data_IF_735392842584
#
_entry.id   IF_735392842584
#
_cell.length_a   1.000
_cell.length_b   1.000
_cell.length_c   1.000
_cell.angle_alpha   90.00
_cell.angle_beta   90.00
_cell.angle_gamma   90.00
#
_symmetry.space_group_name_H-M   'P 1'
#
loop_
_entity.id
_entity.type
_entity.pdbx_description
1 polymer ?
#
# COMPACT_ATOMS: atom_id res chain seq x y z
N UNK A 1 -14.54 -11.84 38.95
CA UNK A 1 -13.56 -12.52 39.20
C UNK A 1 -13.47 -13.31 40.16
N UNK A 2 -13.55 -14.42 40.34
CA UNK A 2 -13.11 -15.62 41.62
C UNK A 2 -11.62 -15.28 42.45
N UNK A 3 -11.54 -14.79 43.82
CA UNK A 3 -10.28 -14.43 44.53
C UNK A 3 -9.01 -15.44 44.29
N UNK A 4 -7.64 -15.06 43.78
CA UNK A 4 -6.52 -15.37 43.11
C UNK A 4 -5.22 -16.09 44.44
N UNK A 5 -5.78 -15.47 45.72
CA UNK A 5 -5.34 -15.18 47.11
C UNK A 5 -4.73 -17.11 47.08
N UNK A 6 -3.87 -17.07 47.80
CA UNK A 6 -2.93 -17.99 48.36
C UNK A 6 -4.32 -19.34 48.59
N UNK A 7 -5.11 -18.59 49.97
CA UNK A 7 -5.80 -19.20 50.76
C UNK A 7 -6.82 -19.42 50.01
N UNK A 8 -7.57 -18.51 49.06
CA UNK A 8 -9.05 -19.19 48.16
C UNK A 8 -8.64 -20.27 46.89
N UNK A 9 -7.23 -20.35 46.71
CA UNK A 9 -7.09 -21.08 45.70
C UNK A 9 -6.45 -22.60 46.19
N UNK A 10 -6.07 -22.64 47.64
CA UNK A 10 -5.66 -23.37 48.36
C UNK A 10 -6.90 -24.55 48.74
N UNK A 11 -7.72 -23.17 49.15
CA UNK A 11 -9.65 -24.20 49.50
C UNK A 11 -10.16 -24.56 48.15
N UNK A 12 -9.95 -24.09 47.09
CA UNK A 12 -10.39 -24.54 45.71
C UNK A 12 -9.87 -25.55 45.25
N UNK A 13 -8.58 -25.95 45.25
CA UNK A 13 -7.85 -27.07 44.63
C UNK A 13 -7.98 -28.16 45.06
N UNK A 14 -8.19 -28.10 47.14
CA UNK A 14 -9.05 -29.15 48.08
C UNK A 14 -10.11 -29.54 47.71
N UNK A 15 -10.91 -28.95 47.17
CA UNK A 15 -12.53 -29.04 47.18
C UNK A 15 -12.77 -29.86 45.80
N UNK A 16 -11.78 -29.54 44.92
CA UNK A 16 -11.82 -30.13 43.71
C UNK A 16 -10.85 -31.54 43.46
N UNK A 17 -9.90 -31.59 44.47
CA UNK A 17 -9.35 -33.04 44.46
C UNK A 17 -8.12 -32.91 44.18
N UNK A 18 -7.65 -32.26 43.46
CA UNK A 18 -6.44 -31.33 42.71
C UNK A 18 -5.00 -31.13 43.52
N UNK A 19 -5.08 -30.40 44.97
CA UNK A 19 -4.50 -29.84 45.47
C UNK A 19 -3.12 -30.47 45.91
N UNK A 20 -3.23 -31.97 46.20
CA UNK A 20 -2.24 -32.95 46.32
C UNK A 20 -1.46 -33.21 44.90
N UNK A 21 -2.18 -33.66 44.06
CA UNK A 21 -1.86 -33.84 42.41
C UNK A 21 -0.17 -32.67 42.24
N UNK A 22 -0.83 -31.38 42.73
CA UNK A 22 0.28 -30.34 42.00
C UNK A 22 1.17 -30.20 43.09
N UNK A 23 1.24 -31.36 44.51
CA UNK A 23 2.65 -31.08 45.40
C UNK A 23 1.95 -30.22 46.49
N UNK A 24 0.93 -30.22 46.80
CA UNK A 24 -0.01 -29.32 47.79
C UNK A 24 0.11 -28.21 48.28
N UNK A 25 0.23 -27.48 49.69
CA UNK A 25 0.14 -26.38 49.89
C UNK A 25 1.87 -25.96 50.11
N UNK A 26 2.62 -26.57 50.24
CA UNK A 26 4.15 -26.70 49.98
C UNK A 26 4.51 -25.84 48.42
N UNK A 27 4.13 -26.16 47.54
CA UNK A 27 4.14 -26.18 45.96
C UNK A 27 3.09 -24.49 45.74
N UNK A 28 2.63 -24.14 46.44
CA UNK A 28 1.45 -22.63 46.30
C UNK A 28 2.47 -21.82 46.58
N UNK A 29 2.74 -21.79 47.66
CA UNK A 29 3.81 -20.92 49.29
C UNK A 29 4.94 -20.96 47.88
N UNK A 30 5.74 -21.67 47.12
CA UNK A 30 6.81 -22.33 46.46
C UNK A 30 6.22 -21.11 45.10
N UNK A 31 5.39 -21.12 44.74
CA UNK A 31 4.70 -20.02 43.26
C UNK A 31 4.49 -18.71 43.74
N UNK A 32 3.93 -18.57 44.96
CA UNK A 32 3.76 -17.27 45.34
C UNK A 32 5.20 -16.66 45.84
N UNK A 33 5.98 -17.29 46.59
CA UNK A 33 7.76 -16.79 46.69
C UNK A 33 8.34 -16.20 45.67
N UNK A 34 8.28 -17.11 44.58
CA UNK A 34 8.86 -17.11 43.14
C UNK A 34 7.87 -16.19 42.45
N UNK A 35 6.98 -15.50 43.08
CA UNK A 35 6.40 -13.77 42.36
C UNK A 35 6.60 -13.04 42.49
N UNK A 36 8.38 -12.78 42.10
CA UNK A 36 8.80 -11.36 42.63
C UNK A 36 8.25 -10.43 42.36
N UNK A 37 7.61 -9.21 42.28
CA UNK A 37 7.20 -7.79 41.73
C UNK A 37 6.15 -7.85 40.34
N UNK A 38 5.60 -6.85 40.35
CA UNK A 38 4.54 -6.71 39.30
C UNK A 38 5.50 -6.62 38.10
N UNK A 39 6.69 -6.07 38.54
CA UNK A 39 7.39 -5.37 37.36
C UNK A 39 7.97 -6.66 36.39
N UNK A 40 7.83 -7.84 36.92
CA UNK A 40 8.14 -9.01 35.83
C UNK A 40 7.25 -9.81 35.16
N UNK A 41 5.76 -9.14 35.49
CA UNK A 41 4.92 -9.79 34.68
C UNK A 41 5.12 -9.90 33.38
N UNK A 42 5.46 -8.98 32.57
CA UNK A 42 5.60 -8.23 31.46
C UNK A 42 6.60 -8.97 30.40
N UNK A 43 7.73 -8.88 31.57
CA UNK A 43 8.74 -9.82 30.64
C UNK A 43 8.62 -11.79 30.84
N UNK A 44 8.10 -11.99 31.63
CA UNK A 44 7.62 -13.70 32.01
C UNK A 44 6.42 -13.70 30.88
N UNK A 45 5.50 -12.20 30.14
CA UNK A 45 4.31 -12.48 29.34
C UNK A 45 5.16 -12.30 28.15
N UNK A 46 6.49 -11.70 27.74
CA UNK A 46 7.01 -11.66 26.53
C UNK A 46 8.08 -13.22 26.78
N UNK A 47 8.48 -13.76 27.52
CA UNK A 47 8.78 -14.96 27.35
C UNK A 47 8.22 -16.05 27.36
N UNK A 48 6.84 -16.30 27.64
CA UNK A 48 6.07 -16.81 27.03
C UNK A 48 5.66 -16.75 25.62
N UNK A 49 5.14 -15.47 25.06
CA UNK A 49 4.93 -15.17 23.94
C UNK A 49 6.13 -15.75 22.89
N UNK A 50 6.97 -15.50 23.39
CA UNK A 50 8.84 -16.08 22.32
C UNK A 50 8.63 -17.49 22.04
N UNK A 51 8.02 -18.59 23.31
CA UNK A 51 8.34 -19.76 23.27
C UNK A 51 7.10 -20.24 22.82
N UNK A 52 6.13 -19.65 22.79
CA UNK A 52 4.82 -19.92 21.82
C UNK A 52 5.10 -19.69 20.33
N UNK A 53 5.87 -18.31 20.11
CA UNK A 53 6.11 -18.53 18.71
C UNK A 53 7.01 -18.84 17.68
N UNK A 54 7.89 -19.57 18.42
CA UNK A 54 8.92 -20.88 18.83
C UNK A 54 8.77 -21.81 18.18
N UNK A 55 7.15 -22.59 18.89
CA UNK A 55 6.70 -23.23 18.98
C UNK A 55 6.04 -23.48 17.45
N UNK A 56 5.18 -22.47 17.48
CA UNK A 56 4.83 -22.71 15.96
C UNK A 56 5.63 -22.49 14.61
N UNK A 57 6.23 -21.94 14.88
CA UNK A 57 7.45 -22.33 13.68
C UNK A 57 8.04 -23.59 13.28
N UNK A 58 8.32 -24.49 14.56
CA UNK A 58 8.57 -25.68 14.65
C UNK A 58 7.23 -26.06 13.44
N UNK A 59 6.23 -25.98 14.31
CA UNK A 59 5.22 -26.93 13.60
C UNK A 59 4.78 -26.53 12.56
N UNK A 60 4.70 -25.30 11.80
CA UNK A 60 4.64 -24.72 10.53
C UNK A 60 5.62 -25.00 9.74
N UNK A 61 7.16 -25.95 10.64
CA UNK A 61 7.96 -25.89 9.66
C UNK A 61 8.00 -27.31 9.12
N UNK A 62 7.34 -27.92 10.04
CA UNK A 62 7.09 -29.33 9.99
C UNK A 62 6.06 -29.51 8.85
N UNK A 63 4.52 -29.05 8.44
CA UNK A 63 4.11 -28.76 7.63
C UNK A 63 4.19 -28.49 6.65
N UNK A 64 5.13 -27.41 6.58
CA UNK A 64 6.51 -26.91 4.99
C UNK A 64 6.92 -28.38 4.56
N UNK A 65 7.76 -28.92 5.49
CA UNK A 65 8.42 -30.19 4.93
C UNK A 65 7.48 -31.00 4.49
N UNK A 66 6.86 -31.54 5.23
CA UNK A 66 5.26 -32.12 4.42
C UNK A 66 4.63 -32.11 3.10
N UNK A 67 4.09 -30.65 2.75
CA UNK A 67 3.96 -30.13 1.48
C UNK A 67 5.41 -30.27 0.19
N UNK A 68 6.74 -30.42 0.71
CA UNK A 68 8.07 -30.22 -0.05
C UNK A 68 8.17 -31.56 -0.26
N UNK A 69 7.27 -32.80 0.43
CA UNK A 69 7.37 -33.92 0.11
C UNK A 69 6.22 -34.65 -0.82
N UNK A 70 4.94 -33.83 -0.64
CA UNK A 70 3.65 -33.56 -1.52
C UNK A 70 3.81 -33.64 -3.40
N UNK A 71 4.50 -34.76 -3.77
CA UNK A 71 4.30 -34.49 -5.41
C UNK A 71 3.35 -34.78 -6.19
N UNK A 72 2.31 -34.55 -5.62
CA UNK A 72 0.58 -34.67 -6.56
C UNK A 72 0.31 -33.11 -6.65
N UNK A 73 1.23 -31.89 -6.15
CA UNK A 73 0.71 -30.68 -6.14
C UNK A 73 1.68 -29.68 -7.23
N UNK A 74 1.45 -28.81 -7.92
CA UNK A 74 2.65 -27.94 -8.75
C UNK A 74 3.62 -27.20 -7.75
N UNK A 75 4.90 -26.85 -8.33
CA UNK A 75 6.04 -26.01 -6.82
C UNK A 75 4.79 -24.77 -6.70
N UNK A 76 4.53 -24.29 -7.83
CA UNK A 76 4.34 -22.60 -7.23
C UNK A 76 3.37 -22.82 -6.27
N UNK A 77 1.85 -23.89 -6.54
CA UNK A 77 1.20 -24.22 -5.11
C UNK A 77 1.52 -24.55 -3.90
N UNK A 78 2.64 -24.95 -4.07
CA UNK A 78 3.29 -25.83 -2.53
C UNK A 78 4.06 -24.32 -1.77
N UNK A 79 4.92 -23.49 -2.89
CA UNK A 79 5.46 -22.63 -2.59
C UNK A 79 4.49 -21.45 -1.83
N UNK A 80 3.26 -21.45 -2.49
CA UNK A 80 2.47 -20.44 -1.79
C UNK A 80 1.70 -21.06 -0.73
N UNK A 81 1.67 -21.98 -0.44
CA UNK A 81 0.94 -22.17 1.05
C UNK A 81 2.38 -22.76 1.74
N UNK A 82 3.65 -22.98 1.47
CA UNK A 82 4.48 -22.62 2.58
C UNK A 82 4.57 -20.87 2.98
N UNK A 83 4.78 -20.50 1.90
CA UNK A 83 5.07 -18.88 2.21
C UNK A 83 3.27 -17.99 3.20
N UNK A 84 2.08 -18.68 2.71
CA UNK A 84 1.14 -18.62 3.75
C UNK A 84 1.14 -19.32 5.04
N UNK A 85 1.34 -20.29 5.13
CA UNK A 85 2.08 -21.14 6.65
C UNK A 85 3.29 -19.95 7.61
N UNK A 86 4.19 -19.60 7.43
CA UNK A 86 4.88 -18.31 7.70
C UNK A 86 4.51 -17.42 8.45
N UNK A 87 4.08 -16.93 7.05
CA UNK A 87 2.89 -15.49 7.18
C UNK A 87 1.67 -15.83 8.34
N UNK A 88 1.02 -16.65 8.61
CA UNK A 88 0.17 -16.58 9.41
C UNK A 88 0.72 -16.67 11.09
N UNK A 89 2.29 -17.28 11.31
CA UNK A 89 3.10 -17.20 12.17
C UNK A 89 3.71 -15.87 12.57
N UNK A 90 3.61 -14.69 11.35
CA UNK A 90 3.66 -13.33 11.73
C UNK A 90 2.86 -12.44 12.31
N UNK A 91 2.13 -12.94 11.45
CA UNK A 91 0.50 -12.31 12.17
C UNK A 91 0.34 -12.46 13.24
N UNK A 92 -0.05 -13.50 13.60
CA UNK A 92 -0.33 -13.82 15.40
C UNK A 92 0.71 -13.28 16.82
N UNK A 93 1.70 -12.26 15.99
CA UNK A 93 2.14 -11.51 17.47
C UNK A 93 0.76 -10.88 17.97
N UNK A 94 0.70 -11.20 18.90
CA UNK A 94 -0.59 -10.51 19.87
C UNK A 94 -0.32 -8.67 19.39
N UNK A 95 -1.76 -8.80 18.45
CA UNK A 95 -2.00 -7.37 17.96
C UNK A 95 -2.34 -7.18 19.55
N UNK A 96 -1.84 -5.63 20.08
CA UNK A 96 -2.25 -4.86 20.85
C UNK A 96 -3.80 -4.74 21.19
N UNK A 97 -4.34 -5.75 22.23
CA UNK A 97 -5.71 -5.28 21.98
C UNK A 97 -6.50 -4.12 21.67
N UNK A 98 -7.98 -4.08 22.33
CA UNK A 98 -8.34 -2.64 22.42
C UNK A 98 -7.30 -1.94 23.17
N UNK A 99 -6.85 -0.90 22.27
CA UNK A 99 -6.03 0.38 23.00
C UNK A 99 -7.09 1.33 23.88
N UNK A 100 -6.97 2.02 25.61
CA UNK A 100 -7.57 2.91 25.48
C UNK A 100 -7.49 4.30 24.63
N UNK A 101 -8.61 4.68 24.23
CA UNK A 101 -8.32 6.24 23.38
C UNK A 101 -7.49 7.41 24.06
N UNK A 102 -7.34 7.33 25.67
CA UNK A 102 -6.66 7.69 26.19
C UNK A 102 -4.73 7.91 26.32
N UNK A 103 -4.59 6.74 25.86
CA UNK A 103 -3.40 6.35 25.44
C UNK A 103 -2.89 6.77 23.66
N UNK A 104 -3.79 7.20 23.32
CA UNK A 104 -3.86 7.46 21.83
C UNK A 104 -3.88 9.26 22.09
N UNK A 105 -4.52 9.74 22.90
CA UNK A 105 -4.73 11.61 22.82
C UNK A 105 -3.41 11.82 22.97
N UNK A 106 -2.38 11.21 23.55
CA UNK A 106 -1.00 12.22 24.20
C UNK A 106 0.12 12.48 22.33
N UNK A 107 0.04 11.15 21.46
CA UNK A 107 0.64 11.11 20.56
C UNK A 107 -0.37 11.94 19.41
N UNK A 108 -1.77 11.75 19.63
CA UNK A 108 -2.26 12.68 18.53
C UNK A 108 -2.09 14.27 18.84
N UNK A 109 -2.09 14.34 20.27
CA UNK A 109 -1.86 16.00 20.64
C UNK A 109 -0.44 16.17 19.79
N UNK A 110 0.77 15.57 19.73
CA UNK A 110 1.65 15.92 19.75
C UNK A 110 2.12 16.07 18.04
N UNK A 111 1.67 15.29 17.44
CA UNK A 111 1.31 15.43 15.94
C UNK A 111 0.33 16.44 16.00
N UNK A 112 -0.73 16.79 16.04
CA UNK A 112 -1.73 18.35 16.05
C UNK A 112 -0.64 19.37 15.90
N UNK A 113 0.20 19.80 17.27
CA UNK A 113 1.49 20.40 17.48
C UNK A 113 2.09 20.58 16.55
N UNK A 114 2.75 19.53 15.82
CA UNK A 114 3.84 19.30 14.86
C UNK A 114 3.23 20.17 14.07
N UNK A 115 1.88 19.86 13.48
CA UNK A 115 1.75 20.09 12.28
C UNK A 115 1.19 21.23 12.21
N UNK A 116 1.06 22.31 13.74
CA UNK A 116 0.44 23.98 13.55
C UNK A 116 1.94 24.84 13.11
N UNK A 117 2.92 23.56 14.24
CA UNK A 117 4.13 24.44 14.25
C UNK A 117 4.70 24.33 12.58
N UNK A 118 4.41 24.07 11.62
CA UNK A 118 4.86 23.43 10.14
C UNK A 118 5.98 22.53 10.18
N UNK A 119 6.16 21.89 11.41
CA UNK A 119 7.60 20.96 11.55
C UNK A 119 7.42 19.71 10.94
N UNK A 120 5.66 19.05 10.51
CA UNK A 120 5.36 18.00 10.02
C UNK A 120 3.91 18.47 9.43
N UNK A 121 4.25 17.47 8.33
CA UNK A 121 3.33 17.45 6.60
C UNK A 121 1.61 15.71 7.17
N UNK A 122 0.53 16.06 7.10
CA UNK A 122 0.38 15.24 7.29
C UNK A 122 0.34 14.14 6.63
N UNK A 123 0.25 14.29 5.18
CA UNK A 123 0.68 12.85 4.50
C UNK A 123 1.95 13.55 3.42
N UNK A 124 2.10 12.36 2.53
CA UNK A 124 3.11 12.79 1.75
C UNK A 124 2.74 13.42 0.73
N UNK A 125 3.52 14.71 0.19
CA UNK A 125 3.32 15.41 -0.79
C UNK A 125 3.70 15.00 -1.99
N UNK A 126 2.70 15.19 -2.68
CA UNK A 126 3.09 14.60 -4.21
C UNK A 126 3.09 16.09 -5.01
N UNK A 127 3.70 16.67 -4.35
CA UNK A 127 3.83 18.11 -5.45
C UNK A 127 3.04 18.82 -6.59
N UNK A 128 2.03 18.19 -6.90
CA UNK A 128 1.09 19.04 -7.38
C UNK A 128 0.01 19.92 -6.18
N UNK A 129 0.48 21.62 -6.55
CA UNK A 129 0.01 22.12 -5.35
C UNK A 129 -1.53 22.05 -4.97
N UNK A 130 -2.45 21.76 -5.81
CA UNK A 130 -4.15 21.79 -5.45
C UNK A 130 -4.59 21.13 -4.72
N UNK A 131 -3.41 19.63 -5.79
CA UNK A 131 -4.38 18.44 -5.12
C UNK A 131 -3.75 18.37 -3.89
N UNK A 132 -2.57 18.36 -3.77
CA UNK A 132 -1.79 18.35 -1.78
C UNK A 132 -2.54 19.92 -1.12
N UNK A 133 -2.96 20.92 -1.52
CA UNK A 133 -3.79 21.37 -0.78
C UNK A 133 -5.26 20.72 -0.42
N UNK A 134 -5.72 20.21 -1.59
CA UNK A 134 -7.22 19.69 -1.16
C UNK A 134 -7.12 18.33 -0.14
N UNK A 135 -5.70 17.26 -0.50
CA UNK A 135 -5.70 16.01 0.13
C UNK A 135 -5.00 16.30 1.36
N UNK A 136 -4.15 17.09 1.38
CA UNK A 136 -2.81 17.39 2.41
C UNK A 136 -1.94 16.57 2.16
N UNK A 137 -1.75 15.93 1.35
CA UNK A 137 -0.83 14.94 0.60
C UNK A 137 -1.47 13.43 0.50
N UNK A 138 -0.83 12.87 -0.14
CA UNK A 138 -1.49 11.27 0.10
C UNK A 138 -1.36 10.85 1.54
N UNK A 139 -2.07 10.40 2.01
CA UNK A 139 -2.21 10.22 3.45
C UNK A 139 -1.90 8.24 3.37
N UNK A 140 -0.65 7.97 4.72
CA UNK A 140 -0.27 6.92 4.85
C UNK A 140 -1.16 5.41 5.62
N UNK A 141 -1.16 4.87 4.93
CA UNK A 141 -2.13 3.80 5.08
C UNK A 141 -3.45 3.84 4.08
N UNK A 142 -3.92 4.78 3.24
CA UNK A 142 -4.41 5.31 2.19
C UNK A 142 -4.26 4.32 1.18
N UNK A 143 -5.69 3.36 0.31
CA UNK A 143 -5.88 3.20 -1.22
C UNK A 143 -6.38 4.33 -1.71
N UNK A 144 -5.83 4.67 -2.63
CA UNK A 144 -5.97 5.56 -3.70
C UNK A 144 -6.32 4.76 -5.22
N UNK A 145 -7.13 5.40 -5.38
CA UNK A 145 -7.64 4.68 -6.65
C UNK A 145 -7.77 6.02 -8.08
N UNK A 146 -7.05 6.02 -8.99
CA UNK A 146 -6.83 6.64 -9.85
C UNK A 146 -7.45 6.45 -11.31
N UNK A 147 -8.69 6.47 -11.70
CA UNK A 147 -8.99 6.28 -12.61
C UNK A 147 -9.42 6.56 -13.87
N UNK A 148 -9.53 6.38 -14.88
CA UNK A 148 -9.81 6.98 -16.49
C UNK A 148 -10.23 6.05 -17.67
N UNK A 149 -10.79 6.88 -18.60
CA UNK A 149 -10.68 6.35 -20.06
C UNK A 149 -9.27 5.70 -20.15
N UNK A 150 -9.23 4.79 -21.50
CA UNK A 150 -7.99 4.75 -22.17
C UNK A 150 -7.35 5.91 -22.78
N UNK A 151 -5.91 6.40 -22.43
CA UNK A 151 -5.86 7.24 -23.36
C UNK A 151 -5.69 8.57 -22.64
N UNK A 152 -6.46 8.90 -21.09
CA UNK A 152 -6.62 9.84 -20.80
C UNK A 152 -4.97 10.10 -20.01
N UNK A 153 -3.86 9.31 -19.76
CA UNK A 153 -2.88 9.41 -19.19
C UNK A 153 -2.44 9.00 -17.32
N UNK A 154 -3.41 7.73 -17.26
CA UNK A 154 -3.47 7.32 -16.10
C UNK A 154 -2.13 7.00 -15.71
N UNK A 155 -1.51 6.27 -16.85
CA UNK A 155 0.16 5.73 -16.59
C UNK A 155 1.23 6.87 -16.38
N UNK A 156 0.94 7.71 -16.88
CA UNK A 156 1.31 9.63 -17.16
C UNK A 156 1.51 9.73 -15.56
N UNK A 157 0.30 9.89 -15.34
CA UNK A 157 -0.11 10.44 -14.18
C UNK A 157 0.21 9.69 -13.17
N UNK A 158 0.52 8.43 -12.80
CA UNK A 158 1.39 7.75 -11.34
C UNK A 158 2.68 7.70 -11.63
N UNK A 159 3.26 8.06 -12.78
CA UNK A 159 4.69 8.35 -12.99
C UNK A 159 5.18 9.32 -12.67
N UNK A 160 4.68 10.41 -12.91
CA UNK A 160 4.82 11.74 -12.21
C UNK A 160 4.83 11.81 -10.53
N UNK A 161 3.77 11.08 -9.92
CA UNK A 161 3.41 10.82 -8.58
C UNK A 161 4.67 10.04 -8.16
N UNK A 162 5.26 8.90 -8.71
CA UNK A 162 6.37 8.75 -8.42
C UNK A 162 7.44 8.95 -8.57
N UNK A 163 7.81 10.00 -9.44
CA UNK A 163 9.24 10.53 -9.84
C UNK A 163 8.83 11.86 -8.26
N UNK A 164 7.80 12.30 -8.35
CA UNK A 164 7.70 13.38 -7.54
C UNK A 164 8.04 13.04 -5.86
N UNK A 165 7.21 12.29 -5.48
CA UNK A 165 7.57 11.70 -4.25
C UNK A 165 8.90 11.48 -4.08
N UNK A 166 9.45 10.79 -4.85
CA UNK A 166 10.74 10.00 -4.75
C UNK A 166 12.03 11.31 -5.00
N UNK A 167 11.67 11.63 -5.79
CA UNK A 167 12.93 13.48 -5.58
C UNK A 167 12.56 14.12 -4.46
N UNK A 168 11.35 14.38 -3.74
CA UNK A 168 11.02 15.54 -3.09
C UNK A 168 11.22 14.84 -1.42
N UNK A 169 11.07 13.99 -1.29
CA UNK A 169 10.85 12.95 0.12
C UNK A 169 12.33 11.96 -0.03
N UNK A 170 13.16 11.57 -0.68
CA UNK A 170 13.77 10.79 -0.80
C UNK A 170 13.40 9.10 -0.36
N UNK A 171 11.99 9.09 -0.66
CA UNK A 171 11.60 8.00 -0.06
C UNK A 171 10.87 6.85 -1.45
N UNK A 172 11.66 5.60 -1.30
CA UNK A 172 11.95 4.53 -2.01
C UNK A 172 10.30 4.18 -2.34
N UNK A 173 9.83 4.34 -3.83
CA UNK A 173 9.08 4.28 -4.76
C UNK A 173 8.95 2.88 -5.19
N UNK A 174 7.85 2.32 -4.97
CA UNK A 174 7.61 0.63 -5.99
C UNK A 174 6.47 0.91 -6.83
N UNK A 175 6.83 0.56 -7.86
CA UNK A 175 5.99 0.63 -9.01
C UNK A 175 5.30 -1.03 -9.66
N UNK A 176 4.45 -1.47 -9.50
CA UNK A 176 4.16 -2.92 -10.29
C UNK A 176 3.61 -2.15 -11.12
N UNK A 177 4.04 -2.88 -12.26
CA UNK A 177 3.36 -2.63 -13.82
C UNK A 177 3.06 -4.14 -14.43
N UNK A 178 1.99 -4.26 -14.29
CA UNK A 178 1.28 -5.87 -15.10
C UNK A 178 0.76 -5.36 -16.74
N UNK A 179 1.04 -4.19 -17.00
CA UNK A 179 0.78 -4.00 -18.90
C UNK A 179 1.70 -3.42 -19.46
N UNK A 180 2.59 -2.68 -19.16
CA UNK A 180 3.99 -2.10 -19.54
C UNK A 180 5.56 -2.92 -19.05
N UNK A 181 6.22 -2.92 -20.02
CA UNK A 181 7.62 -3.29 -19.66
C UNK A 181 8.32 -2.19 -18.61
N UNK A 182 9.41 -2.31 -18.02
CA UNK A 182 9.85 -1.34 -17.53
C UNK A 182 11.00 -0.53 -18.04
N UNK A 183 11.42 -1.04 -19.33
CA UNK A 183 12.02 -0.61 -20.17
C UNK A 183 11.15 1.00 -21.04
N UNK A 184 9.46 0.41 -20.87
CA UNK A 184 8.99 1.53 -21.41
C UNK A 184 8.55 2.29 -20.24
N UNK A 185 8.58 2.33 -19.33
CA UNK A 185 8.30 3.00 -18.16
C UNK A 185 9.43 3.60 -17.77
N UNK A 186 10.12 3.46 -17.70
CA UNK A 186 11.94 3.94 -18.05
C UNK A 186 11.73 5.06 -19.07
N UNK A 187 11.78 4.90 -20.29
CA UNK A 187 11.04 6.14 -21.42
C UNK A 187 10.35 7.18 -21.43
N UNK A 188 9.24 6.58 -20.52
CA UNK A 188 8.49 7.33 -19.66
C UNK A 188 8.81 8.58 -19.39
N UNK A 189 9.80 8.19 -17.65
CA UNK A 189 10.33 8.82 -16.78
C UNK A 189 11.48 9.81 -17.45
N UNK A 190 12.31 9.34 -18.32
CA UNK A 190 13.15 9.95 -19.13
C UNK A 190 12.79 11.21 -20.02
N UNK A 191 11.64 10.63 -20.99
CA UNK A 191 10.77 11.76 -21.42
C UNK A 191 10.18 13.03 -20.99
N UNK A 192 9.99 12.66 -19.35
CA UNK A 192 9.04 13.84 -17.96
C UNK A 192 10.28 14.87 -17.84
N UNK A 193 11.40 14.01 -17.89
CA UNK A 193 12.90 14.77 -16.88
C UNK A 193 13.81 15.46 -18.19
N UNK A 194 13.93 15.13 -19.33
CA UNK A 194 14.63 15.59 -20.22
C UNK A 194 13.74 16.47 -20.98
N UNK A 195 12.53 16.75 -21.22
CA UNK A 195 11.44 17.21 -22.64
C UNK A 195 11.79 16.77 -23.75
N UNK A 196 12.66 15.80 -23.71
CA UNK A 196 12.74 14.79 -25.27
C UNK A 196 11.11 13.86 -25.78
N UNK A 197 10.64 13.85 -26.52
CA UNK A 197 9.31 13.24 -27.11
C UNK A 197 9.68 11.61 -26.90
N UNK A 198 8.46 11.15 -26.00
CA UNK A 198 8.68 9.73 -25.71
C UNK A 198 9.18 8.73 -27.32
N UNK A 199 8.73 8.71 -28.16
CA UNK A 199 8.13 8.13 -29.65
C UNK A 199 10.34 9.04 -30.01
N UNK A 200 10.81 10.14 -29.95
CA UNK A 200 12.18 9.83 -30.19
C UNK A 200 13.13 9.92 -29.81
N UNK A 201 12.95 9.42 -28.37
CA UNK A 201 13.49 8.94 -27.36
C UNK A 201 13.88 7.31 -27.74
N UNK A 202 12.36 6.28 -27.60
CA UNK A 202 12.42 5.27 -28.44
C UNK A 202 12.98 4.80 -29.28
N UNK A 203 12.94 5.36 -31.10
CA UNK A 203 13.38 5.16 -32.02
C UNK A 203 15.30 5.77 -31.88
N UNK A 204 15.84 6.37 -30.83
CA UNK A 204 16.97 6.91 -31.16
C UNK A 204 16.91 7.81 -31.94
N UNK A 205 16.11 8.55 -32.30
CA UNK A 205 16.11 9.55 -33.45
C UNK A 205 16.48 11.09 -32.71
N UNK A 206 17.38 10.71 -32.04
CA UNK A 206 18.09 12.38 -30.92
C UNK A 206 18.78 13.24 -32.06
N UNK A 207 18.56 14.87 -31.54
CA UNK A 207 19.47 15.80 -32.40
C UNK A 207 21.04 15.72 -31.45
N UNK A 208 21.87 16.59 -32.17
CA UNK A 208 23.28 16.02 -31.36
C UNK A 208 23.80 16.86 -29.87
N UNK A 209 22.45 17.85 -29.84
CA UNK A 209 22.52 18.51 -29.10
C UNK A 209 21.69 18.48 -27.63
N UNK A 210 20.59 17.04 -28.13
CA UNK A 210 19.92 16.26 -26.91
C UNK A 210 20.97 15.31 -26.23
N UNK A 211 21.31 14.92 -26.54
CA UNK A 211 22.32 13.67 -25.80
C UNK A 211 23.23 14.08 -24.69
N UNK A 212 23.78 15.67 -24.81
CA UNK A 212 24.03 16.24 -23.16
C UNK A 212 22.64 15.86 -22.01
N UNK A 213 21.66 16.41 -22.28
CA UNK A 213 20.25 16.72 -22.03
C UNK A 213 20.08 15.19 -21.63
N UNK A 214 20.07 14.35 -22.37
CA UNK A 214 19.74 12.85 -22.22
C UNK A 214 21.04 12.07 -21.01
N UNK A 215 22.23 12.45 -21.08
CA UNK A 215 22.93 11.88 -19.89
C UNK A 215 22.59 13.04 -18.75
N UNK A 216 22.36 13.87 -18.32
CA UNK A 216 22.00 14.44 -17.53
C UNK A 216 20.65 14.36 -16.90
N UNK A 217 19.29 13.71 -17.38
CA UNK A 217 18.50 13.26 -16.80
C UNK A 217 18.54 11.55 -16.59
N UNK A 218 19.01 10.92 -17.06
CA UNK A 218 19.90 9.46 -17.34
C UNK A 218 20.66 9.50 -15.37
N UNK A 219 21.78 10.11 -15.09
CA UNK A 219 22.00 10.54 -13.94
C UNK A 219 20.89 11.18 -12.82
N UNK A 220 19.88 12.32 -12.87
CA UNK A 220 19.13 12.72 -12.10
C UNK A 220 18.27 11.63 -12.09
N UNK A 221 17.67 10.84 -13.38
CA UNK A 221 16.74 9.72 -13.06
C UNK A 221 17.28 8.79 -11.73
N UNK A 222 18.76 7.97 -12.11
CA UNK A 222 19.81 7.25 -11.27
C UNK A 222 19.66 7.05 -10.22
N UNK A 223 19.62 8.63 -9.58
CA UNK A 223 19.83 8.61 -8.46
C UNK A 223 18.24 8.68 -7.51
N UNK A 224 17.07 8.80 -8.36
CA UNK A 224 15.71 8.83 -7.49
C UNK A 224 15.87 7.32 -6.44
N UNK A 225 15.38 7.10 -6.12
CA UNK A 225 15.02 5.56 -4.99
C UNK A 225 13.60 5.03 -5.91
N UNK A 226 13.61 4.60 -7.19
CA UNK A 226 12.30 4.36 -7.82
C UNK A 226 12.80 2.75 -8.66
N UNK A 227 11.80 1.78 -7.59
CA UNK A 227 11.78 0.92 -7.91
C UNK A 227 10.58 0.01 -8.57
N UNK A 228 10.94 -0.48 -10.00
CA UNK A 228 10.56 -1.20 -10.80
C UNK A 228 10.02 -2.44 -10.93
N UNK A 229 8.83 -3.09 -11.00
CA UNK A 229 8.64 -4.75 -11.64
C UNK A 229 7.63 -4.67 -12.31
N UNK A 230 8.07 -5.53 -13.54
CA UNK A 230 6.86 -5.50 -14.92
C UNK A 230 6.59 -7.24 -14.80
N UNK A 231 6.59 -7.70 -13.44
CA UNK A 231 6.45 -9.35 -13.83
C UNK A 231 4.73 -9.30 -13.61
N UNK A 232 4.22 -9.92 -15.15
CA UNK A 232 2.95 -10.48 -15.37
C UNK A 232 2.21 -11.46 -14.12
N UNK A 233 0.84 -10.49 -14.00
CA UNK A 233 0.23 -11.78 -12.75
C UNK A 233 0.69 -11.89 -11.78
N UNK A 234 0.91 -10.61 -10.83
CA UNK A 234 1.56 -10.63 -9.77
C UNK A 234 0.55 -10.39 -8.55
N UNK A 235 0.40 -11.31 -7.49
CA UNK A 235 -0.48 -11.77 -6.65
C UNK A 235 0.13 -10.01 -5.40
N UNK A 236 -1.40 -10.06 -4.64
CA UNK A 236 -1.32 -8.60 -3.45
C UNK A 236 0.20 -9.34 -2.43
N UNK A 237 -0.12 -10.51 -2.62
CA UNK A 237 0.72 -11.32 -1.74
C UNK A 237 2.56 -11.16 -1.62
N UNK A 238 2.53 -11.23 -3.08
CA UNK A 238 3.86 -11.12 -3.85
C UNK A 238 4.56 -9.50 -3.51
N UNK A 239 3.57 -8.97 -4.22
CA UNK A 239 4.07 -7.60 -3.88
C UNK A 239 4.22 -7.13 -2.75
N UNK A 240 3.70 -7.68 -1.62
CA UNK A 240 3.88 -7.39 -0.38
C UNK A 240 5.31 -7.97 0.36
N UNK A 241 5.65 -9.22 -0.02
CA UNK A 241 6.93 -9.48 0.53
C UNK A 241 8.04 -8.71 -0.32
N UNK A 242 7.67 -8.56 -1.77
CA UNK A 242 8.94 -7.35 -2.11
C UNK A 242 9.16 -5.81 -1.71
N UNK A 243 7.81 -5.72 -0.87
CA UNK A 243 7.75 -4.09 -0.36
C UNK A 243 8.75 -4.49 0.74
N UNK A 244 7.88 -5.64 1.54
CA UNK A 244 8.97 -6.14 3.00
C UNK A 244 10.40 -6.08 2.70
N UNK A 245 10.98 -6.94 1.72
CA UNK A 245 12.30 -6.62 1.42
C UNK A 245 13.22 -5.47 0.77
N UNK A 246 12.08 -4.95 0.51
CA UNK A 246 12.54 -3.40 0.39
C UNK A 246 12.43 -2.49 0.71
N UNK A 247 11.89 -2.37 1.79
CA UNK A 247 12.02 -2.08 3.20
C UNK A 247 13.12 -2.41 4.14
N UNK A 248 13.60 -3.66 4.33
CA UNK A 248 14.66 -3.84 5.20
C UNK A 248 16.12 -3.64 4.44
N UNK A 249 16.28 -4.15 2.95
CA UNK A 249 17.37 -3.93 2.22
C UNK A 249 17.46 -1.68 2.47
N UNK A 250 16.61 -1.67 2.33
CA UNK A 250 16.91 0.40 2.00
C UNK A 250 17.25 1.06 3.27
N UNK A 251 16.51 0.42 4.59
CA UNK A 251 16.41 0.64 5.66
C UNK A 251 15.60 1.70 5.92
N UNK A 252 14.70 2.19 4.80
CA UNK A 252 14.07 3.70 4.69
C UNK A 252 12.35 2.95 4.60
N UNK A 253 11.54 3.72 5.09
CA UNK A 253 10.04 3.68 4.77
C UNK A 253 9.58 3.78 3.49
N UNK A 254 8.91 3.28 2.70
CA UNK A 254 8.13 3.43 1.57
C UNK A 254 7.81 5.11 1.62
N UNK A 255 7.62 5.26 0.18
CA UNK A 255 6.71 6.85 0.12
C UNK A 255 5.60 6.49 -0.50
N UNK A 256 5.73 5.39 -1.46
CA UNK A 256 4.58 5.07 -2.16
C UNK A 256 4.70 3.79 -3.10
N UNK A 257 2.94 3.31 -3.14
CA UNK A 257 3.28 1.82 -4.12
C UNK A 257 2.65 2.47 -5.02
N UNK A 258 2.97 1.96 -6.45
CA UNK A 258 1.52 2.41 -7.45
C UNK A 258 1.80 0.80 -8.65
N UNK A 259 0.45 0.70 -8.61
CA UNK A 259 -0.04 -1.07 -9.52
C UNK A 259 -0.53 -0.42 -10.30
N UNK A 260 -0.23 -0.57 -11.63
CA UNK A 260 -0.85 -0.35 -13.06
C UNK A 260 -0.91 -1.79 -13.79
N UNK A 261 -2.31 -2.36 -13.95
CA UNK A 261 -3.77 -1.98 -13.82
C UNK A 261 -4.36 -2.88 -12.73
N UNK A 262 -5.18 -2.33 -11.66
CA UNK A 262 -6.19 -3.72 -11.11
C UNK A 262 -6.79 -4.84 -11.74
N UNK A 263 -7.02 -4.30 -12.92
CA UNK A 263 -8.35 -5.11 -14.08
C UNK A 263 -7.28 -6.78 -14.75
N UNK A 264 -5.78 -6.35 -14.24
CA UNK A 264 -4.99 -6.88 -14.97
C UNK A 264 -4.29 -7.97 -13.93
N UNK A 265 -4.82 -8.11 -12.49
CA UNK A 265 -4.32 -8.83 -11.11
C UNK A 265 -5.49 -9.91 -11.73
N UNK A 266 -4.62 -10.93 -11.44
CA UNK A 266 -5.38 -12.46 -11.78
C UNK A 266 -6.00 -12.55 -10.23
N UNK A 267 -7.21 -13.28 -9.81
CA UNK A 267 -7.47 -14.30 -9.02
C UNK A 267 -8.02 -15.54 -9.50
N UNK A 268 -7.63 -16.57 -8.55
CA UNK A 268 -8.22 -17.95 -8.52
C UNK A 268 -9.38 -18.83 -9.39
N UNK A 269 -10.34 -18.02 -9.64
CA UNK A 269 -11.49 -18.10 -10.39
C UNK A 269 -12.00 -17.45 -11.14
N UNK A 270 -12.08 -17.60 -12.67
CA UNK A 270 -12.89 -16.82 -14.00
C UNK A 270 -14.42 -16.65 -13.50
N UNK A 271 -15.21 -17.06 -13.13
CA UNK A 271 -16.81 -17.40 -12.56
C UNK A 271 -17.32 -15.71 -12.03
N UNK A 272 -16.55 -15.34 -11.37
CA UNK A 272 -17.10 -13.89 -10.22
C UNK A 272 -16.13 -12.80 -10.20
N UNK A 273 -15.70 -11.48 -11.28
CA UNK A 273 -14.97 -10.81 -11.76
C UNK A 273 -14.93 -9.46 -10.42
N UNK A 274 -16.45 -9.68 -10.08
CA UNK A 274 -16.64 -8.23 -9.04
C UNK A 274 -15.93 -8.99 -7.35
N UNK A 275 -16.38 -10.12 -6.54
CA UNK A 275 -15.89 -10.82 -6.00
C UNK A 275 -14.27 -10.87 -5.53
N UNK A 276 -13.35 -11.19 -7.05
CA UNK A 276 -12.42 -10.93 -7.00
C UNK A 276 -11.70 -9.73 -6.86
N UNK A 277 -12.53 -8.49 -7.27
CA UNK A 277 -11.58 -7.42 -7.86
C UNK A 277 -11.98 -6.90 -6.17
N UNK A 278 -13.12 -7.11 -5.34
CA UNK A 278 -13.31 -6.84 -3.75
C UNK A 278 -12.10 -7.58 -2.86
N UNK A 279 -11.70 -8.69 -3.52
CA UNK A 279 -10.80 -9.32 -2.80
C UNK A 279 -9.00 -8.30 -2.91
N UNK A 280 -9.26 -8.11 -4.00
CA UNK A 280 -7.49 -7.59 -4.61
C UNK A 280 -7.96 -5.59 -3.80
N UNK A 281 -9.06 -5.22 -3.67
CA UNK A 281 -8.77 -4.33 -3.23
C UNK A 281 -8.71 -4.34 -1.42
N UNK A 282 -9.55 -4.96 -0.71
CA UNK A 282 -9.29 -5.29 0.95
C UNK A 282 -8.13 -6.02 0.57
N UNK A 283 -7.24 -6.53 0.04
CA UNK A 283 -5.81 -7.35 0.00
C UNK A 283 -4.93 -5.94 0.16
N UNK A 284 -5.11 -4.89 -0.54
CA UNK A 284 -4.10 -3.58 -0.91
C UNK A 284 -4.56 -2.69 0.34
N UNK A 285 -5.74 -2.66 0.70
CA UNK A 285 -6.14 -1.85 1.56
C UNK A 285 -5.36 -2.37 3.11
N UNK A 286 -5.52 -3.56 3.04
CA UNK A 286 -4.77 -4.04 4.15
C UNK A 286 -2.85 -3.93 3.77
N UNK A 287 -2.67 -3.99 2.53
CA UNK A 287 -1.16 -4.08 2.65
C UNK A 287 -0.88 -2.44 3.14
N UNK A 288 -1.40 -1.70 2.27
CA UNK A 288 -1.58 0.00 2.75
C UNK A 288 -1.15 0.52 4.00
N UNK A 289 -2.03 -0.28 4.47
CA UNK A 289 -2.10 -0.16 6.42
C UNK A 289 -0.98 -1.16 7.11
N UNK A 290 -0.65 -2.07 6.52
CA UNK A 290 0.19 -2.61 7.17
C UNK A 290 1.67 -2.03 7.01
N UNK A 291 2.34 -1.75 5.67
CA UNK A 291 3.18 -1.08 5.57
C UNK A 291 3.25 0.31 5.36
N UNK A 292 2.20 0.89 6.36
CA UNK A 292 2.15 2.22 6.26
C UNK A 292 2.31 3.56 5.78
N UNK A 293 1.90 2.61 4.28
CA UNK A 293 2.33 3.43 3.21
C UNK A 293 1.18 3.81 2.01
N UNK A 294 0.89 5.03 1.59
CA UNK A 294 0.00 5.23 0.33
C UNK A 294 -0.01 4.37 -0.77
N UNK A 295 -1.26 3.60 -1.16
CA UNK A 295 -1.23 2.49 -2.40
C UNK A 295 -2.19 3.34 -3.28
N UNK A 296 -1.03 3.78 -4.78
CA UNK A 296 -1.92 4.16 -5.60
C UNK A 296 -2.27 2.83 -6.61
N UNK A 297 -3.46 2.92 -7.21
CA UNK A 297 -3.18 2.03 -8.05
C UNK A 297 -4.23 2.43 -9.16
N UNK A 298 -4.55 1.93 -10.23
CA UNK A 298 -4.94 2.44 -11.43
C UNK A 298 -5.66 1.25 -11.73
N UNK A 299 -7.34 2.08 -12.04
CA UNK A 299 -8.55 1.37 -12.53
C UNK A 299 -8.91 1.98 -14.21
N UNK A 300 -9.55 1.30 -14.72
CA UNK A 300 -10.30 1.43 -16.09
C UNK A 300 -11.51 2.00 -15.67
N UNK A 301 -12.15 2.75 -16.72
CA UNK A 301 -13.59 3.10 -16.17
C UNK A 301 -14.21 2.86 -17.50
N UNK A 302 -15.44 2.25 -16.98
CA UNK A 302 -16.31 1.49 -17.37
C UNK A 302 -16.89 2.22 -19.06
N UNK A 303 -17.28 1.80 -20.41
CA UNK A 303 -17.55 2.77 -21.63
C UNK A 303 -18.75 3.10 -21.62
N UNK A 304 -19.44 2.56 -20.56
CA UNK A 304 -20.58 3.78 -20.23
C UNK A 304 -20.55 5.58 -20.26
N UNK A 305 -19.31 5.57 -19.92
CA UNK A 305 -19.22 7.66 -19.88
C UNK A 305 -19.20 7.94 -21.56
N UNK A 306 -19.02 6.99 -22.77
CA UNK A 306 -18.88 7.65 -23.62
C UNK A 306 -19.97 8.07 -24.52
N UNK A 307 -21.01 6.71 -23.38
CA UNK A 307 -22.61 7.15 -24.33
C UNK A 307 -23.02 7.92 -23.72
N UNK A 308 -22.67 8.81 -22.48
CA UNK A 308 -23.27 9.90 -22.07
C UNK A 308 -23.11 11.45 -23.10
N UNK A 309 -23.74 12.31 -22.99
CA UNK A 309 -23.83 13.52 -23.12
C UNK A 309 -23.04 14.50 -22.42
N UNK A 310 -22.66 14.58 -21.11
CA UNK A 310 -21.42 14.81 -20.54
C UNK A 310 -20.44 13.43 -19.69
N UNK A 311 -19.62 13.74 -20.26
CA UNK A 311 -18.23 12.58 -20.57
C UNK A 311 -17.62 12.75 -19.57
N UNK A 312 -17.71 13.58 -18.64
CA UNK A 312 -17.05 13.90 -17.47
C UNK A 312 -17.29 12.23 -16.53
N UNK A 313 -16.46 11.71 -16.16
CA UNK A 313 -16.50 10.66 -15.13
C UNK A 313 -17.18 11.13 -13.68
N UNK A 314 -17.98 9.93 -13.42
CA UNK A 314 -18.23 9.69 -11.76
C UNK A 314 -18.21 8.39 -11.38
N UNK A 315 -18.71 8.43 -9.80
CA UNK A 315 -17.92 7.33 -9.13
C UNK A 315 -18.62 5.97 -9.84
N UNK A 316 -20.00 6.35 -10.29
CA UNK A 316 -20.93 4.62 -10.78
C UNK A 316 -19.83 4.64 -11.88
N UNK A 317 -19.29 5.27 -12.68
CA UNK A 317 -18.44 4.30 -13.71
C UNK A 317 -17.36 3.32 -13.49
N UNK A 318 -17.16 3.24 -12.07
CA UNK A 318 -16.26 2.42 -11.76
C UNK A 318 -17.46 0.82 -11.20
N UNK A 319 -18.33 0.87 -12.25
CA UNK A 319 -19.70 0.36 -12.03
C UNK A 319 -19.30 -1.56 -11.96
N UNK A 320 -18.21 -1.83 -12.45
CA UNK A 320 -17.84 -3.39 -12.32
C UNK A 320 -17.21 -3.58 -11.30
N UNK A 321 -17.11 -2.79 -10.62
CA UNK A 321 -16.18 -2.90 -9.10
C UNK A 321 -16.65 -1.71 -8.10
N UNK A 322 -17.79 -2.24 -7.41
CA UNK A 322 -18.24 -1.56 -6.50
C UNK A 322 -17.95 -1.81 -5.28
N UNK A 323 -17.04 -2.13 -4.79
CA UNK A 323 -15.73 -2.89 -4.22
C UNK A 323 -15.16 -2.06 -3.89
N UNK A 324 -14.31 -1.27 -4.85
CA UNK A 324 -13.49 -0.44 -5.04
C UNK A 324 -14.14 0.93 -4.48
N UNK A 325 -15.15 1.18 -5.19
CA UNK A 325 -15.54 2.56 -4.50
C UNK A 325 -15.49 2.15 -2.50
N UNK A 326 -16.14 1.27 -2.34
CA UNK A 326 -16.37 0.71 -0.57
C UNK A 326 -14.80 1.13 -0.10
N UNK A 327 -13.92 0.47 -0.48
CA UNK A 327 -12.51 0.22 -0.03
C UNK A 327 -11.67 1.05 -0.49
N UNK A 328 -11.45 1.91 -1.11
CA UNK A 328 -10.93 3.01 -1.19
C UNK A 328 -11.26 4.06 -0.80
N UNK A 329 -10.19 4.70 -0.23
CA UNK A 329 -10.31 6.17 0.47
C UNK A 329 -9.98 7.45 -0.24
N UNK A 330 -9.54 7.61 -0.89
CA UNK A 330 -9.64 8.42 -2.36
C UNK A 330 -9.70 7.93 -3.69
N UNK A 331 -10.40 8.75 -4.46
CA UNK A 331 -10.87 8.52 -5.91
C UNK A 331 -10.99 9.94 -6.35
N UNK A 332 -9.53 9.68 -7.70
CA UNK A 332 -9.36 10.52 -8.20
C UNK A 332 -9.40 10.12 -9.78
N UNK A 333 -10.74 11.31 -10.41
CA UNK A 333 -10.94 10.74 -11.98
C UNK A 333 -10.12 11.33 -13.12
N UNK A 334 -9.50 11.05 -13.83
CA UNK A 334 -8.58 11.50 -15.32
C UNK A 334 -9.97 12.31 -15.84
N UNK A 335 -9.76 13.62 -16.99
CA UNK A 335 -10.93 14.10 -17.45
C UNK A 335 -9.97 14.93 -17.86
N UNK A 336 -10.34 14.76 -19.54
CA UNK A 336 -9.23 15.69 -20.63
C UNK A 336 -10.12 16.25 -21.60
N UNK A 337 -11.38 17.09 -21.45
CA UNK A 337 -12.14 17.37 -22.61
C UNK A 337 -11.50 17.19 -23.96
N UNK A 338 -9.77 17.73 -24.60
CA UNK A 338 -9.72 18.17 -26.14
C UNK A 338 -9.74 16.62 -26.26
N UNK A 339 -9.80 15.50 -25.61
CA UNK A 339 -9.74 14.15 -25.98
C UNK A 339 -11.53 13.90 -26.60
N UNK A 340 -12.27 14.83 -26.03
CA UNK A 340 -13.77 14.75 -26.71
C UNK A 340 -14.34 15.97 -27.71
N UNK A 341 -13.63 16.88 -27.21
CA UNK A 341 -13.83 17.70 -27.98
C UNK A 341 -12.63 18.69 -28.50
N UNK A 342 -12.34 18.10 -29.83
CA UNK A 342 -10.39 18.84 -30.41
C UNK A 342 -10.77 20.49 -30.26
N UNK A 343 -11.94 21.51 -30.06
CA UNK A 343 -12.30 22.39 -30.17
C UNK A 343 -12.22 23.05 -29.27
N UNK A 344 -12.31 22.41 -28.25
CA UNK A 344 -12.05 22.84 -26.51
C UNK A 344 -10.97 24.09 -26.17
N UNK A 345 -11.70 25.09 -25.62
CA UNK A 345 -10.33 26.40 -24.91
C UNK A 345 -9.83 25.64 -23.90
N UNK A 346 -9.93 24.60 -23.11
CA UNK A 346 -9.19 23.80 -22.05
C UNK A 346 -7.83 22.50 -22.86
N UNK A 347 -7.18 23.54 -23.84
CA UNK A 347 -6.33 22.56 -24.64
C UNK A 347 -5.71 22.21 -23.72
N UNK A 348 -4.44 20.88 -23.34
CA UNK A 348 -3.67 20.21 -22.49
C UNK A 348 -3.78 20.68 -21.36
N UNK A 349 -5.28 20.72 -20.95
CA UNK A 349 -5.81 20.83 -19.52
C UNK A 349 -6.24 19.33 -19.48
N UNK A 350 -6.08 18.87 -18.47
CA UNK A 350 -6.21 17.55 -17.66
C UNK A 350 -7.14 17.88 -16.06
N UNK A 351 -8.00 17.82 -16.06
CA UNK A 351 -9.06 17.99 -14.58
C UNK A 351 -8.94 16.15 -14.01
N UNK A 352 -8.28 16.75 -12.86
CA UNK A 352 -8.12 15.57 -11.67
C UNK A 352 -9.33 15.68 -10.82
N UNK A 353 -10.14 14.32 -10.71
CA UNK A 353 -11.44 15.08 -10.10
C UNK A 353 -11.73 13.81 -9.16
N UNK A 354 -11.60 14.78 -8.07
CA UNK A 354 -11.70 14.15 -6.66
C UNK A 354 -13.26 13.09 -6.46
N UNK A 355 -13.19 12.90 -6.54
CA UNK A 355 -15.27 11.79 -6.40
C UNK A 355 -15.43 11.09 -5.37
N UNK A 356 -14.15 11.01 -4.85
CA UNK A 356 -14.89 10.31 -3.05
C UNK A 356 -13.30 10.55 -2.23
N UNK A 357 -13.77 11.47 -1.20
CA UNK A 357 -12.37 11.56 -0.14
C UNK A 357 -12.89 11.41 1.33
N UNK A 358 -12.77 10.45 2.40
CA UNK A 358 -12.75 10.11 3.18
C UNK A 358 -12.38 11.10 4.62
N UNK A 359 -11.40 11.89 4.34
CA UNK A 359 -11.06 12.64 5.21
C UNK A 359 -10.98 13.94 4.89
N UNK A 360 -11.25 14.75 3.49
CA UNK A 360 -11.28 15.79 3.32
C UNK A 360 -12.51 15.99 2.20
N UNK A 361 -12.32 17.33 1.59
CA UNK A 361 -13.40 17.77 0.74
C UNK A 361 -12.92 16.84 -0.70
N UNK A 362 -14.11 17.34 -1.65
CA UNK A 362 -14.55 16.28 -3.03
C UNK A 362 -14.33 17.46 -3.98
N UNK A 363 -13.86 17.90 -5.00
CA UNK A 363 -13.41 19.08 -6.04
C UNK A 363 -13.04 18.93 -7.39
N UNK A 364 -12.26 19.39 -7.98
CA UNK A 364 -11.58 19.36 -9.41
C UNK A 364 -10.34 19.98 -9.28
N UNK A 365 -9.13 19.83 -9.29
CA UNK A 365 -8.28 20.22 -9.76
C UNK A 365 -7.65 20.54 -11.25
N UNK A 366 -7.19 21.36 -12.15
CA UNK A 366 -6.85 21.23 -13.12
C UNK A 366 -5.29 21.24 -13.24
N UNK A 367 -4.85 20.22 -13.97
CA UNK A 367 -3.10 20.05 -14.54
C UNK A 367 -3.10 20.40 -16.16
N UNK A 368 -1.99 20.92 -16.31
CA UNK A 368 -1.34 20.90 -17.72
C UNK A 368 -0.70 19.86 -17.65
N UNK A 369 -0.92 18.93 -18.87
CA UNK A 369 -0.80 17.61 -19.55
C UNK A 369 0.12 17.72 -20.59
N UNK A 370 1.35 17.47 -20.93
CA UNK A 370 1.90 17.45 -22.50
C UNK A 370 2.51 15.85 -23.01
N UNK A 371 1.20 15.59 -23.66
CA UNK A 371 1.61 14.61 -24.03
C UNK A 371 2.28 13.94 -24.32
N UNK A 372 3.51 14.72 -25.17
CA UNK A 372 4.17 14.17 -25.83
C UNK A 372 5.56 13.81 -24.99
N UNK A 373 5.60 14.14 -23.65
CA UNK A 373 6.70 14.26 -22.81
C UNK A 373 5.79 13.01 -21.81
N UNK A 374 5.05 13.01 -22.15
CA UNK A 374 4.13 12.34 -20.69
C UNK A 374 4.19 12.44 -19.62
N UNK A 375 4.11 14.45 -19.36
CA UNK A 375 4.60 15.02 -18.67
C UNK A 375 2.88 15.91 -17.49
N UNK A 376 2.95 15.69 -16.41
CA UNK A 376 1.97 16.93 -16.15
C UNK A 376 2.89 17.59 -15.10
N UNK A 377 2.48 19.13 -14.80
CA UNK A 377 2.32 20.33 -14.68
C UNK A 377 1.28 21.00 -13.71
N UNK A 378 1.81 21.36 -12.89
CA UNK A 378 1.07 22.84 -12.35
C UNK A 378 0.47 23.75 -13.29
N UNK A 379 -0.43 24.29 -13.22
CA UNK A 379 -1.04 25.64 -13.61
C UNK A 379 -0.10 26.56 -13.46
N UNK A 380 0.27 27.47 -14.05
CA UNK A 380 0.80 28.45 -13.45
C UNK A 380 -0.26 29.42 -12.75
N UNK A 381 -0.57 30.35 -12.21
CA UNK A 381 -1.37 31.21 -11.58
C UNK A 381 -1.18 32.35 -12.39
#
# INVERSE_FOLDING_TARGET
GKPTDLTSMSAWLADNGSLEKIGGNSKLVELVENVSSTASIEQVANLISDKFIRRQLIRSGNEVVQLGFDQTQETNEVLDKAEQKIFEISQEKPTKGLTQAAEILTSTFNEIESRSLGTSVAGIPVNFYDLDAMTQGFQRSDLIIVAGRPSMGKTSMVLNLAKNVAQSQDLPVCVFSLEMSKEQLTYRLLSMEVGIESGRLRTGRLQQEEWPLLGEGINSLGQLPIFIDDKPNLSVLEMRSLCRRLIAEQKKELGLIVIDYLQLMEGTTPDNRVQELSRITRGLKSMARELKVPVVALSQLSRGVESRTNKRPMLSDLRESGSIEQDADLVLMIYRDEYYNPETEDRGITEIIVTKHRNGPVGTVKLLFEPQFTRFRNLAN
#
